data_IF_700669923135
#
_entry.id   IF_700669923135
#
_cell.length_a   1.000
_cell.length_b   1.000
_cell.length_c   1.000
_cell.angle_alpha   90.00
_cell.angle_beta   90.00
_cell.angle_gamma   90.00
#
_symmetry.space_group_name_H-M   'P 1'
#
loop_
_entity.id
_entity.type
_entity.pdbx_description
1 polymer ?
#
# COMPACT_ATOMS: atom_id res chain seq x y z
N UNK A 1 8.32 -31.75 -23.23
CA UNK A 1 7.88 -31.54 -22.38
C UNK A 1 8.34 -30.19 -21.14
N UNK A 2 8.87 -29.38 -21.48
CA UNK A 2 9.48 -28.74 -20.48
C UNK A 2 8.19 -27.17 -20.34
N UNK A 3 7.35 -27.28 -21.07
CA UNK A 3 6.17 -25.88 -21.17
C UNK A 3 5.22 -26.79 -20.19
N UNK A 4 4.89 -27.40 -20.34
CA UNK A 4 3.50 -28.39 -19.45
C UNK A 4 4.05 -28.57 -18.34
N UNK A 5 5.31 -28.34 -17.58
CA UNK A 5 5.74 -28.74 -16.49
C UNK A 5 5.25 -26.76 -15.83
N UNK A 6 6.26 -26.14 -16.76
CA UNK A 6 6.49 -24.23 -16.42
C UNK A 6 4.58 -24.07 -16.40
N UNK A 7 3.62 -24.51 -17.23
CA UNK A 7 2.31 -24.04 -16.97
C UNK A 7 1.60 -24.79 -15.65
N UNK A 8 2.09 -26.09 -15.01
CA UNK A 8 1.52 -27.03 -14.23
C UNK A 8 2.05 -25.90 -13.21
N UNK A 9 3.68 -25.24 -12.54
CA UNK A 9 4.71 -24.53 -11.80
C UNK A 9 3.95 -23.21 -11.72
N UNK A 10 3.52 -22.85 -12.69
CA UNK A 10 2.48 -21.30 -12.83
C UNK A 10 1.04 -21.83 -11.91
N UNK A 11 0.76 -22.26 -12.41
CA UNK A 11 -0.91 -22.74 -11.69
C UNK A 11 -0.62 -23.14 -10.19
N UNK A 12 0.20 -24.13 -9.97
CA UNK A 12 0.81 -24.21 -8.20
C UNK A 12 0.70 -22.62 -7.49
N UNK A 13 1.65 -22.36 -8.28
CA UNK A 13 2.48 -20.93 -7.57
C UNK A 13 0.88 -19.84 -7.31
N UNK A 14 0.21 -19.73 -8.74
CA UNK A 14 -1.15 -18.79 -8.35
C UNK A 14 -2.40 -19.02 -7.27
N UNK A 15 -2.55 -20.84 -7.56
CA UNK A 15 -3.37 -21.44 -6.11
C UNK A 15 -2.30 -21.00 -4.74
N UNK A 16 -1.08 -21.28 -4.60
CA UNK A 16 -0.59 -20.49 -3.62
C UNK A 16 -0.33 -19.66 -2.77
N UNK A 17 -1.02 -18.48 -3.46
CA UNK A 17 -1.16 -17.07 -3.42
C UNK A 17 -2.31 -16.60 -2.43
N UNK A 18 -3.74 -17.88 -3.18
CA UNK A 18 -5.21 -17.54 -2.52
C UNK A 18 -4.65 -18.44 -0.57
N UNK A 19 -3.71 -19.39 -0.90
CA UNK A 19 -3.69 -19.57 0.49
C UNK A 19 -3.17 -18.18 1.63
N UNK A 20 -3.78 -17.77 2.75
CA UNK A 20 -3.10 -17.33 3.88
C UNK A 20 -2.12 -17.93 4.73
N UNK A 21 -1.05 -17.22 4.72
CA UNK A 21 0.05 -17.03 5.24
C UNK A 21 0.22 -16.79 6.51
N UNK A 22 0.45 -17.58 7.34
CA UNK A 22 0.82 -17.31 8.99
C UNK A 22 1.98 -16.16 8.89
N UNK A 23 2.78 -15.53 8.23
CA UNK A 23 3.31 -14.54 8.34
C UNK A 23 3.54 -13.63 9.55
N UNK A 24 3.98 -13.34 10.48
CA UNK A 24 3.93 -11.64 10.85
C UNK A 24 4.00 -10.57 9.95
N UNK A 25 3.33 -10.30 10.46
CA UNK A 25 2.88 -8.73 9.86
C UNK A 25 3.90 -7.71 10.39
N UNK A 26 4.77 -6.89 9.69
CA UNK A 26 5.31 -5.83 10.74
C UNK A 26 4.28 -4.76 11.00
N UNK A 27 4.04 -4.00 12.26
CA UNK A 27 3.23 -3.02 12.29
C UNK A 27 3.35 -1.54 11.94
N UNK A 28 4.56 -1.30 11.31
CA UNK A 28 4.71 -0.50 10.04
C UNK A 28 4.38 -0.66 8.73
N UNK A 29 4.14 -1.86 8.75
CA UNK A 29 3.51 -2.29 7.20
C UNK A 29 2.05 -2.08 7.60
N UNK A 30 1.43 -2.28 8.47
CA UNK A 30 0.26 -2.28 8.56
C UNK A 30 -0.20 -0.62 8.53
N UNK A 31 0.54 0.17 8.90
CA UNK A 31 0.52 1.40 10.04
C UNK A 31 0.39 2.32 8.80
N UNK A 32 1.53 2.23 7.22
CA UNK A 32 1.45 3.04 6.77
C UNK A 32 1.22 2.42 5.17
N UNK A 33 -0.01 1.27 5.35
CA UNK A 33 -0.83 0.80 3.92
C UNK A 33 -1.74 0.56 4.37
N UNK A 34 -2.31 -0.51 4.90
CA UNK A 34 -3.50 -0.81 4.93
C UNK A 34 -4.77 -0.16 6.05
N UNK A 35 -4.17 0.28 6.90
CA UNK A 35 -4.98 1.00 8.17
C UNK A 35 -5.32 2.66 7.63
N UNK A 36 -4.64 3.67 7.08
CA UNK A 36 -4.81 4.77 6.38
C UNK A 36 -6.00 4.45 5.45
N UNK A 37 -5.75 3.58 4.81
CA UNK A 37 -7.33 3.35 3.62
C UNK A 37 -8.17 2.40 3.88
N UNK A 38 -8.13 1.93 4.49
CA UNK A 38 -9.56 1.17 5.67
C UNK A 38 -10.28 2.35 6.36
N UNK A 39 -9.64 3.41 6.72
CA UNK A 39 -10.37 4.57 7.25
C UNK A 39 -11.08 5.36 6.11
N UNK A 40 -10.33 5.69 5.61
CA UNK A 40 -10.93 6.05 4.03
C UNK A 40 -11.98 5.71 3.46
N UNK A 41 -11.96 4.42 2.94
CA UNK A 41 -12.77 3.84 2.11
C UNK A 41 -13.80 2.53 2.80
N UNK A 42 -13.96 2.22 4.08
CA UNK A 42 -14.63 1.95 4.75
C UNK A 42 -15.23 2.50 6.10
N UNK A 43 -14.76 3.65 6.19
CA UNK A 43 -15.02 4.58 7.22
C UNK A 43 -14.74 4.30 8.54
N UNK A 44 -14.15 3.25 9.14
CA UNK A 44 -13.63 2.86 10.12
C UNK A 44 -12.87 3.84 10.88
N UNK A 45 -12.92 3.40 12.27
CA UNK A 45 -12.21 4.52 13.02
C UNK A 45 -10.64 3.84 13.15
N UNK A 46 -9.55 4.33 12.43
CA UNK A 46 -8.06 4.14 12.43
C UNK A 46 -6.82 4.96 12.71
N UNK A 47 -5.87 4.52 13.39
CA UNK A 47 -5.00 5.50 13.76
C UNK A 47 -3.96 5.52 12.64
N UNK A 48 -4.65 7.04 12.09
CA UNK A 48 -3.90 8.17 10.86
C UNK A 48 -2.34 8.32 11.57
N UNK A 49 -1.38 7.84 11.15
CA UNK A 49 0.52 8.01 11.49
C UNK A 49 0.40 9.77 10.54
N UNK A 50 1.11 10.39 11.19
CA UNK A 50 1.81 11.64 10.90
C UNK A 50 2.09 12.18 9.41
N UNK A 51 2.51 10.32 8.44
CA UNK A 51 3.25 10.76 7.30
C UNK A 51 1.80 11.06 6.44
N UNK A 52 0.34 10.94 6.95
CA UNK A 52 -0.26 11.49 5.99
C UNK A 52 -1.60 12.15 6.64
N UNK A 53 -0.97 13.26 7.42
CA UNK A 53 -1.85 14.02 8.04
C UNK A 53 -1.85 15.24 6.69
N UNK A 54 -2.92 15.59 6.57
CA UNK A 54 -3.33 17.07 5.48
C UNK A 54 -2.69 18.22 5.49
N UNK A 55 -2.33 18.35 7.09
CA UNK A 55 -1.04 19.59 7.60
C UNK A 55 0.07 19.39 6.93
N UNK A 56 0.91 17.68 6.86
CA UNK A 56 2.03 17.95 6.58
C UNK A 56 2.25 16.50 5.75
N UNK A 57 2.22 16.46 4.61
CA UNK A 57 2.20 15.27 3.44
C UNK A 57 3.62 15.00 3.34
N UNK A 58 4.24 14.56 3.93
CA UNK A 58 5.89 13.43 3.97
C UNK A 58 5.66 12.49 3.28
N UNK A 59 4.51 11.76 2.73
CA UNK A 59 4.72 10.98 1.86
C UNK A 59 3.53 11.05 0.69
N UNK A 60 3.80 9.69 0.23
CA UNK A 60 2.88 9.85 -1.46
C UNK A 60 1.95 8.88 -0.90
N UNK A 61 0.40 8.95 -0.96
CA UNK A 61 -1.09 8.44 -0.80
C UNK A 61 -1.01 7.67 -2.22
N UNK A 62 -0.47 8.09 -3.09
CA UNK A 62 -0.48 7.18 -4.16
C UNK A 62 -0.14 5.53 -4.53
N UNK A 63 0.77 5.06 -3.41
CA UNK A 63 1.34 4.13 -4.02
C UNK A 63 0.33 2.96 -3.00
N UNK A 64 0.26 3.65 -1.78
CA UNK A 64 -1.23 2.66 -1.06
C UNK A 64 -2.04 3.12 -1.67
N UNK A 65 -2.88 3.67 -1.98
CA UNK A 65 -4.04 3.57 -2.99
C UNK A 65 -4.03 2.99 -4.00
N UNK A 66 -2.94 2.91 -5.15
CA UNK A 66 -3.23 1.85 -5.62
C UNK A 66 -3.24 0.24 -5.44
N UNK A 67 -2.73 0.09 -4.26
CA UNK A 67 -2.25 -1.01 -3.78
C UNK A 67 -3.16 -2.09 -3.19
N UNK A 68 -3.47 -1.34 -1.81
CA UNK A 68 -4.56 -1.89 -1.09
C UNK A 68 -5.99 -0.67 -1.36
N UNK A 69 -5.93 0.32 -1.47
CA UNK A 69 -7.11 1.32 -2.10
C UNK A 69 -7.65 0.66 -3.45
N UNK A 70 -6.91 0.21 -4.45
CA UNK A 70 -7.70 -0.56 -5.08
C UNK A 70 -8.63 -2.59 -4.98
N UNK A 71 -7.43 -2.94 -4.35
CA UNK A 71 -7.85 -4.07 -3.19
C UNK A 71 -8.95 -4.19 -2.71
N UNK A 72 -9.65 -2.49 -1.71
CA UNK A 72 -10.50 -2.40 -1.18
C UNK A 72 -11.91 -1.87 -1.20
N UNK A 73 -11.74 -1.45 -2.78
CA UNK A 73 -12.70 -0.89 -3.66
C UNK A 73 -13.29 -1.90 -4.16
N UNK A 74 -12.85 -3.21 -5.02
CA UNK A 74 -13.38 -4.59 -5.30
C UNK A 74 -13.60 -5.18 -4.02
N UNK A 75 -13.05 -5.36 -2.30
CA UNK A 75 -14.19 -6.24 -1.52
C UNK A 75 -15.08 -5.27 -1.66
N UNK A 76 -15.25 -3.76 -1.05
CA UNK A 76 -16.62 -3.16 -1.13
C UNK A 76 -17.47 -3.41 -1.77
N UNK A 77 -17.44 -3.42 -3.32
CA UNK A 77 -18.05 -3.69 -4.14
C UNK A 77 -18.46 -4.92 -4.13
N UNK A 78 -17.75 -6.07 -3.76
CA UNK A 78 -18.34 -7.51 -4.00
C UNK A 78 -19.07 -7.53 -2.53
N UNK A 79 -18.85 -7.01 -1.67
CA UNK A 79 -19.61 -6.97 0.25
C UNK A 79 -20.83 -6.34 -0.49
N UNK A 80 -20.99 -4.70 -1.13
CA UNK A 80 -22.35 -4.44 -1.30
C UNK A 80 -23.19 -5.58 -2.32
N UNK A 81 -22.43 -6.39 -3.52
CA UNK A 81 -23.49 -7.50 -3.77
C UNK A 81 -23.76 -9.21 -2.90
N UNK A 82 -23.46 -8.83 -1.93
CA UNK A 82 -23.85 -9.93 -0.65
C UNK A 82 -23.12 -11.53 -1.27
N UNK A 83 -22.09 -11.18 -1.91
CA UNK A 83 -20.93 -12.36 -1.98
C UNK A 83 -20.19 -12.47 -1.21
N UNK A 84 -19.64 -11.69 -0.18
CA UNK A 84 -18.92 -11.73 0.47
C UNK A 84 -18.88 -11.03 2.17
N UNK A 85 -18.91 -11.88 3.27
CA UNK A 85 -19.14 -10.84 4.27
C UNK A 85 -17.19 -10.23 4.41
N UNK A 86 -16.85 -8.92 4.87
CA UNK A 86 -15.63 -8.07 5.11
C UNK A 86 -15.59 -9.04 6.58
N UNK A 87 -14.18 -9.88 6.85
CA UNK A 87 -13.80 -10.03 7.27
C UNK A 87 -12.53 -9.56 8.04
N UNK A 88 -12.04 -9.28 8.76
CA UNK A 88 -10.43 -8.35 8.89
C UNK A 88 -9.60 -8.90 8.72
N UNK A 89 -9.12 -10.23 8.61
CA UNK A 89 -7.90 -10.97 8.15
C UNK A 89 -8.37 -11.22 6.44
N UNK A 90 -9.56 -10.45 6.09
CA UNK A 90 -9.43 -10.34 4.57
C UNK A 90 -8.94 -9.16 4.33
N UNK A 91 -9.24 -8.21 4.72
CA UNK A 91 -8.79 -6.94 4.50
C UNK A 91 -7.29 -7.18 4.10
N UNK A 92 -6.27 -7.86 5.62
CA UNK A 92 -4.91 -8.07 5.15
C UNK A 92 -4.21 -8.80 4.09
N UNK A 93 -5.10 -10.03 3.77
CA UNK A 93 -4.62 -10.64 3.00
C UNK A 93 -5.50 -10.48 0.94
N UNK A 94 -6.00 -9.68 0.70
CA UNK A 94 -6.58 -9.34 -0.18
C UNK A 94 -5.35 -8.31 -0.72
N UNK A 95 -5.14 -6.97 -0.30
CA UNK A 95 -3.80 -6.45 -0.14
C UNK A 95 -2.54 -7.24 -1.26
N UNK A 96 -1.92 -8.17 -0.29
CA UNK A 96 -1.08 -9.06 -0.32
C UNK A 96 -1.23 -9.98 -1.51
N UNK A 97 -2.15 -10.23 -1.76
CA UNK A 97 -2.35 -11.34 -3.03
C UNK A 97 -2.40 -10.16 -4.29
N UNK A 98 -2.08 -9.06 -4.41
CA UNK A 98 -2.36 -8.38 -5.53
C UNK A 98 -0.54 -8.58 -6.44
N UNK A 99 0.40 -8.56 -5.68
CA UNK A 99 1.78 -8.64 -5.85
C UNK A 99 1.94 -9.80 -7.07
N UNK A 100 0.96 -10.36 -7.77
CA UNK A 100 1.35 -11.68 -8.83
C UNK A 100 0.84 -10.84 -10.06
N UNK A 101 0.22 -9.75 -10.12
CA UNK A 101 0.14 -9.45 -10.91
C UNK A 101 0.69 -7.65 -11.83
N UNK A 102 1.50 -7.47 -10.85
CA UNK A 102 1.79 -6.03 -11.01
C UNK A 102 3.40 -6.06 -10.59
N UNK A 103 4.35 -6.58 -11.77
CA UNK A 103 5.84 -6.27 -11.74
C UNK A 103 6.14 -5.03 -11.24
N UNK A 104 5.99 -5.23 -9.35
CA UNK A 104 6.77 -3.50 -8.84
C UNK A 104 7.86 -3.29 -9.13
N UNK A 105 8.01 -2.50 -9.87
CA UNK A 105 9.46 -1.73 -10.13
C UNK A 105 9.80 -1.32 -8.90
N UNK A 106 11.19 -1.81 -8.92
CA UNK A 106 11.82 -1.61 -7.14
C UNK A 106 12.99 -0.14 -8.06
N UNK A 107 12.07 0.84 -7.39
CA UNK A 107 12.53 2.46 -8.05
C UNK A 107 12.20 3.60 -7.32
N UNK A 108 11.57 3.73 -6.36
CA UNK A 108 10.52 4.97 -5.81
C UNK A 108 11.55 4.95 -4.76
N UNK A 109 12.18 5.02 -4.05
CA UNK A 109 12.84 5.12 -2.63
C UNK A 109 13.87 5.73 -2.67
N UNK A 110 14.37 5.98 -4.36
CA UNK A 110 15.56 6.91 -4.94
C UNK A 110 14.79 8.45 -5.28
N UNK A 111 13.85 7.97 -5.70
CA UNK A 111 13.08 9.34 -6.65
C UNK A 111 12.99 10.55 -5.63
N UNK A 112 12.04 9.92 -3.99
CA UNK A 112 11.60 11.11 -3.16
C UNK A 112 12.75 11.70 -2.33
N UNK A 113 13.81 11.07 -2.20
CA UNK A 113 15.10 11.23 -1.58
C UNK A 113 15.63 12.59 -2.50
N UNK A 114 15.69 12.41 -3.81
CA UNK A 114 16.07 13.83 -4.92
C UNK A 114 15.01 14.41 -4.59
N UNK A 115 13.79 14.48 -4.66
CA UNK A 115 12.87 15.31 -4.55
C UNK A 115 12.63 16.02 -3.43
N UNK A 116 13.14 15.66 -1.65
CA UNK A 116 12.63 16.23 -0.78
C UNK A 116 14.18 16.97 -0.12
N UNK A 117 15.50 16.57 -1.10
CA UNK A 117 16.29 17.08 -0.65
C UNK A 117 16.03 18.95 -1.38
N UNK A 118 15.35 18.48 -2.49
CA UNK A 118 15.21 19.88 -3.20
C UNK A 118 14.76 21.17 -2.65
N UNK A 119 13.50 20.24 -1.97
CA UNK A 119 12.69 21.38 -1.34
C UNK A 119 12.96 21.96 0.25
N UNK A 120 13.77 20.52 0.72
CA UNK A 120 13.93 21.04 2.32
C UNK A 120 15.78 22.61 2.12
N UNK A 121 16.21 21.96 1.26
CA UNK A 121 17.98 23.07 1.04
C UNK A 121 16.64 24.13 0.53
N UNK A 122 15.93 24.44 0.05
CA UNK A 122 15.44 25.60 -0.22
C UNK A 122 14.22 26.55 0.86
N UNK A 123 13.81 26.02 1.42
CA UNK A 123 13.12 26.46 3.04
C UNK A 123 14.06 27.03 4.12
N UNK A 124 15.28 26.10 3.73
CA UNK A 124 16.38 26.72 5.05
C UNK A 124 17.35 28.29 4.75
N UNK A 125 17.35 28.52 3.28
CA UNK A 125 17.99 29.51 2.98
C UNK A 125 17.12 30.81 2.68
N UNK A 126 15.45 30.82 2.79
CA UNK A 126 14.94 31.25 2.92
C UNK A 126 14.15 31.80 4.46
N UNK A 127 14.87 31.51 5.28
CA UNK A 127 14.46 31.71 6.64
C UNK A 127 15.71 31.86 7.53
N UNK A 128 16.76 32.71 6.89
CA UNK A 128 18.01 33.34 7.01
C UNK A 128 17.60 34.69 7.44
N UNK A 129 17.42 35.30 8.44
CA UNK A 129 17.33 36.84 8.43
C UNK A 129 18.17 37.38 8.06
N UNK A 130 18.15 38.50 7.23
CA UNK A 130 18.60 39.45 6.75
C UNK A 130 18.93 40.18 7.94
N UNK A 131 19.80 40.22 8.51
CA UNK A 131 20.62 41.03 9.41
C UNK A 131 21.65 42.09 8.81
N UNK A 132 20.80 43.27 8.38
CA UNK A 132 22.03 44.57 8.65
C UNK A 132 23.38 44.52 8.56
#
# INVERSE_FOLDING_TARGET
>A
MAFKLYCLLLLVRFLWVFQPQPGYIHPDEFFQNPEPLAGDIFGYDVHRTWEFNKTQLTRSVFFPSLTSGISFLVLKTLSEADLLTITPALLLIFPRRRWFCVPYPPTFAFTISASCSSSTQRNALTSLPVLI
#
